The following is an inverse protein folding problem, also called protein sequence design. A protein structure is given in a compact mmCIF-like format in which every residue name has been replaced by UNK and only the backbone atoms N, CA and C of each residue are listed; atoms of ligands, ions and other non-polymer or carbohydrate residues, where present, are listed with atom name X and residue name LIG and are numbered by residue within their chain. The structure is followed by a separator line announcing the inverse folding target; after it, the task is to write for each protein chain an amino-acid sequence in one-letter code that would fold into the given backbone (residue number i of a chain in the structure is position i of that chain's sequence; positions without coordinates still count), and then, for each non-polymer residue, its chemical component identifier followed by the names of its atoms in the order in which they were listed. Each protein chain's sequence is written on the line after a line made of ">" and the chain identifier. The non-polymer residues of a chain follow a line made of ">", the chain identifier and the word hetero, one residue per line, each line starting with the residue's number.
data_IF_702643137923
#
_entry.id   IF_702643137923
#
_cell.length_a   1.000
_cell.length_b   1.000
_cell.length_c   1.000
_cell.angle_alpha   90.00
_cell.angle_beta   90.00
_cell.angle_gamma   90.00
#
_symmetry.space_group_name_H-M   'P 1'
#
loop_
_entity.id
_entity.type
_entity.pdbx_description
1 polymer ?
#
# COMPACT_ATOMS: atom_id res chain seq x y z
N UNK A 1 1.26 14.54 10.46
CA UNK A 1 1.51 12.90 10.05
C UNK A 1 1.10 13.71 8.18
N UNK A 2 1.94 12.84 6.89
CA UNK A 2 1.75 13.11 5.98
C UNK A 2 0.57 12.48 5.42
N UNK A 3 -0.15 12.99 4.37
CA UNK A 3 -1.71 12.04 3.84
C UNK A 3 -1.53 10.78 3.74
N UNK A 4 -0.16 10.55 2.68
CA UNK A 4 -0.05 9.36 2.75
C UNK A 4 0.20 8.37 4.18
N UNK A 5 0.30 8.99 5.12
CA UNK A 5 0.42 7.82 6.33
C UNK A 5 -0.79 7.60 6.65
N UNK A 6 -1.76 7.87 5.59
CA UNK A 6 -3.65 6.92 6.18
C UNK A 6 -3.74 5.37 5.50
N UNK A 7 -3.06 5.30 4.76
CA UNK A 7 -2.59 4.45 4.04
C UNK A 7 -1.92 3.20 4.28
N UNK A 8 -2.76 2.24 4.90
CA UNK A 8 -1.64 0.60 5.22
C UNK A 8 -0.88 0.26 3.88
N UNK A 9 0.25 -0.63 4.12
CA UNK A 9 1.18 -0.39 3.56
C UNK A 9 1.61 -1.81 4.11
N UNK A 10 1.56 -3.15 3.37
CA UNK A 10 1.99 -4.58 3.92
C UNK A 10 2.85 -4.88 2.53
N UNK A 11 3.91 -5.64 2.93
CA UNK A 11 4.86 -6.81 2.43
C UNK A 11 4.98 -8.15 2.68
N UNK A 12 4.63 -8.88 1.72
CA UNK A 12 4.55 -10.21 1.32
C UNK A 12 5.23 -10.94 0.76
N UNK A 13 6.13 -12.28 1.13
CA UNK A 13 6.87 -13.10 0.29
C UNK A 13 5.41 -13.12 -1.08
N UNK A 14 5.73 -13.69 -2.28
CA UNK A 14 5.07 -14.36 -3.66
C UNK A 14 6.37 -15.52 -3.91
N UNK A 15 5.49 -16.68 -3.88
CA UNK A 15 6.30 -17.78 -4.52
C UNK A 15 6.19 -17.82 -5.93
N UNK A 16 5.09 -17.36 -7.01
CA UNK A 16 5.00 -17.26 -8.05
C UNK A 16 6.38 -16.00 -8.71
N UNK A 17 6.33 -15.36 -7.67
CA UNK A 17 7.24 -13.99 -8.15
C UNK A 17 8.85 -14.18 -7.60
N UNK A 18 8.80 -15.20 -6.60
CA UNK A 18 9.89 -15.36 -5.91
C UNK A 18 10.84 -14.12 -5.71
N UNK A 19 9.83 -13.29 -5.17
CA UNK A 19 9.76 -11.97 -4.47
C UNK A 19 9.21 -11.36 -3.29
N UNK A 20 9.27 -10.20 -2.61
CA UNK A 20 8.69 -9.65 -1.74
C UNK A 20 7.94 -8.47 -2.77
N UNK A 21 6.12 -8.46 -2.50
CA UNK A 21 5.46 -7.67 -2.98
C UNK A 21 4.87 -6.69 -2.36
N UNK A 22 4.59 -5.58 -2.46
CA UNK A 22 4.38 -4.58 -1.55
C UNK A 22 3.08 -4.49 -2.28
N UNK A 23 2.14 -3.98 -1.21
CA UNK A 23 0.59 -3.98 -1.25
C UNK A 23 -0.02 -2.40 -0.69
N UNK A 24 -0.62 -1.61 -1.23
CA UNK A 24 -1.54 -0.75 -0.56
C UNK A 24 -2.89 -0.51 -1.16
N UNK A 25 -4.34 -1.49 -0.49
CA UNK A 25 -5.10 -2.02 -1.58
C UNK A 25 -5.90 -0.49 -1.44
N UNK A 26 -5.67 0.08 -0.49
CA UNK A 26 -7.16 1.55 -1.04
C UNK A 26 -6.59 2.76 -2.01
N UNK A 27 -5.10 2.63 -2.37
CA UNK A 27 -4.89 3.51 -3.70
C UNK A 27 -4.67 2.58 -4.78
N UNK A 28 -4.11 1.02 -4.74
CA UNK A 28 -3.79 -0.07 -5.47
C UNK A 28 -5.01 -0.96 -5.85
N UNK A 29 -6.08 -1.08 -5.96
CA UNK A 29 -7.07 -2.05 -5.58
C UNK A 29 -6.48 -3.54 -6.51
N UNK A 30 -6.13 -3.17 -7.59
CA UNK A 30 -5.60 -4.03 -8.49
C UNK A 30 -4.66 -5.30 -8.06
N UNK A 31 -4.03 -5.18 -7.22
CA UNK A 31 -3.21 -6.33 -6.72
C UNK A 31 -1.76 -5.52 -6.39
N UNK A 32 -0.57 -6.26 -6.84
CA UNK A 32 0.81 -5.96 -5.70
C UNK A 32 1.36 -4.45 -6.65
N UNK A 33 2.01 -3.43 -6.36
CA UNK A 33 2.37 -2.54 -6.29
C UNK A 33 3.72 -2.84 -7.14
N UNK A 34 4.60 -3.14 -6.01
CA UNK A 34 5.85 -3.19 -6.55
C UNK A 34 6.72 -4.69 -5.83
N UNK A 35 7.60 -5.05 -6.52
CA UNK A 35 8.95 -6.25 -5.99
C UNK A 35 9.81 -5.67 -5.17
N UNK A 36 10.43 -6.42 -4.37
CA UNK A 36 11.94 -6.15 -4.14
C UNK A 36 12.79 -7.61 -3.85
N UNK A 37 13.36 -7.64 -3.35
CA UNK A 37 14.46 -8.85 -3.26
C UNK A 37 14.44 -9.10 -1.61
N UNK A 38 14.57 -8.07 -0.68
CA UNK A 38 14.20 -8.10 0.09
C UNK A 38 12.49 -7.30 1.10
N UNK A 39 12.11 -7.74 2.34
CA UNK A 39 11.71 -6.89 2.83
C UNK A 39 11.57 -5.12 3.20
N UNK A 40 12.44 -5.11 3.23
CA UNK A 40 12.76 -3.59 3.21
C UNK A 40 12.79 -3.11 2.21
N UNK A 41 13.56 -3.49 1.48
CA UNK A 41 13.76 -3.27 -0.36
C UNK A 41 12.44 -2.81 -0.69
N UNK A 42 11.36 -3.65 -0.95
CA UNK A 42 9.83 -3.40 -1.34
C UNK A 42 9.12 -2.42 -0.39
N UNK A 43 9.45 -2.15 0.89
CA UNK A 43 8.62 -1.43 1.77
C UNK A 43 9.13 -0.12 1.21
N UNK A 44 10.64 0.25 0.93
CA UNK A 44 11.04 1.17 0.19
C UNK A 44 10.25 1.94 -0.89
N UNK A 45 10.53 1.08 -1.51
CA UNK A 45 9.64 1.44 -3.14
C UNK A 45 8.21 1.86 -3.07
N UNK A 46 7.77 0.86 -1.89
CA UNK A 46 5.98 1.18 -1.86
C UNK A 46 5.57 2.27 -0.94
N UNK A 47 6.48 2.94 -0.04
CA UNK A 47 6.84 3.91 0.31
C UNK A 47 6.85 5.15 -0.52
N UNK A 48 7.87 5.22 -1.63
CA UNK A 48 7.93 6.20 -2.41
C UNK A 48 6.59 5.99 -3.37
N UNK A 49 6.18 4.87 -3.90
CA UNK A 49 4.97 4.71 -4.83
C UNK A 49 3.71 5.81 -4.03
N UNK A 50 3.47 5.00 -3.07
CA UNK A 50 2.34 5.78 -2.24
C UNK A 50 2.52 7.25 -1.70
N UNK A 51 3.44 7.70 -2.25
CA UNK A 51 3.98 9.38 -1.75
C UNK A 51 3.36 9.89 -2.99
N UNK A 52 3.85 9.45 -3.93
CA UNK A 52 3.62 9.92 -5.81
C UNK A 52 2.23 10.02 -6.00
N UNK A 53 1.72 8.99 -5.42
CA UNK A 53 0.37 8.73 -6.12
C UNK A 53 -0.71 9.30 -5.36
N UNK A 54 -0.54 9.86 -3.75
CA UNK A 54 -1.14 11.10 -3.62
C UNK A 54 -0.98 12.12 -3.63
N UNK A 55 0.29 12.31 -4.14
CA UNK A 55 0.65 13.96 -4.59
C UNK A 55 -0.02 14.19 -5.53
N UNK A 56 0.31 13.39 -6.47
CA UNK A 56 -0.53 12.95 -8.42
C UNK A 56 -2.00 13.46 -7.91
N UNK A 57 -2.82 12.46 -7.53
CA UNK A 57 -4.12 12.47 -6.79
C UNK A 57 -4.86 14.14 -6.50
N UNK A 58 -4.17 14.75 -5.68
CA UNK A 58 -3.27 15.82 -4.82
C UNK A 58 -3.49 17.36 -5.95
N UNK A 59 -2.39 17.24 -6.97
CA UNK A 59 -1.95 18.27 -7.40
C UNK A 59 -3.55 17.95 -9.22
N UNK A 60 -3.82 17.21 -9.39
CA UNK A 60 -5.04 16.80 -10.45
C UNK A 60 -6.32 17.15 -9.35
N UNK A 61 -6.37 17.44 -8.57
CA UNK A 61 -7.93 18.13 -7.49
C UNK A 61 -8.51 16.60 -7.57
N UNK A 62 -8.35 15.70 -7.83
CA UNK A 62 -8.68 14.25 -7.49
C UNK A 62 -8.83 13.99 -5.95
N UNK A 63 -10.38 13.62 -5.59
CA UNK A 63 -10.50 13.20 -4.29
C UNK A 63 -9.66 12.09 -4.22
N UNK A 64 -9.11 12.04 -2.82
CA UNK A 64 -8.14 11.17 -2.27
C UNK A 64 -9.36 9.55 -1.99
N UNK A 65 -8.96 8.44 -2.10
CA UNK A 65 -9.60 7.15 -1.54
C UNK A 65 -9.73 6.88 -0.14
N UNK A 66 -10.94 6.77 0.51
CA UNK A 66 -10.86 7.02 1.88
C UNK A 66 -10.64 4.96 2.53
N UNK A 67 -9.32 5.19 3.10
CA UNK A 67 -8.63 3.76 3.89
C UNK A 67 -9.89 3.48 4.46
N UNK A 68 -10.34 2.10 3.90
CA UNK A 68 -11.37 0.94 4.21
C UNK A 68 -10.53 0.06 5.24
N UNK A 69 -9.00 0.13 4.38
CA UNK A 69 -8.49 -1.04 5.10
C UNK A 69 -7.71 -1.35 6.38
N UNK A 70 -8.59 -2.19 7.41
CA UNK A 70 -8.58 -2.27 8.27
C UNK A 70 -6.85 -3.05 8.81
N UNK A 71 -6.49 -2.08 9.98
CA UNK A 71 -5.05 -2.79 10.25
C UNK A 71 -5.42 -4.35 11.56
N UNK A 72 -6.46 -4.71 11.29
CA UNK A 72 -6.87 -5.75 12.64
C UNK A 72 -8.18 -6.65 11.69
N UNK A 73 -8.49 -7.81 12.11
CA UNK A 73 -9.58 -8.41 12.27
C UNK A 73 -10.33 -8.32 12.85
N UNK A 74 -11.66 -7.74 12.70
CA UNK A 74 -12.59 -7.31 13.89
C UNK A 74 -12.57 -8.95 14.40
N UNK A 75 -12.67 -8.76 15.83
CA UNK A 75 -12.80 -10.32 16.44
C UNK A 75 -14.68 -10.15 16.22
N UNK A 76 -14.38 -11.05 15.75
CA UNK A 76 -16.26 -11.89 15.45
C UNK A 76 -16.76 -12.40 16.62
N UNK A 77 -17.65 -11.48 17.23
CA UNK A 77 -17.88 -11.44 18.60
C UNK A 77 -19.11 -13.62 18.44
N UNK A 78 -18.22 -13.84 19.46
CA UNK A 78 -19.15 -15.33 19.27
C UNK A 78 -20.57 -15.56 19.87
#
# INVERSE_FOLDING_TARGET
>A
MKTADRYLKFVLWSEPDAAYVGYCPDLFPWGGVCHGASEEAAFNQLCALVREEVDELGQNGRELPEPTTRPMREAVPA
#
